data_IF_094758745071
#
_entry.id   IF_094758745071
#
_cell.length_a   1.000
_cell.length_b   1.000
_cell.length_c   1.000
_cell.angle_alpha   90.00
_cell.angle_beta   90.00
_cell.angle_gamma   90.00
#
_symmetry.space_group_name_H-M   'P 1'
#
loop_
_entity.id
_entity.type
_entity.pdbx_description
1 polymer ?
#
# COMPACT_ATOMS: atom_id res chain seq x y z
N UNK A 1 2.95 16.37 -12.30
CA UNK A 1 4.51 15.90 -12.66
C UNK A 1 4.98 15.79 -11.25
N UNK A 2 4.38 16.39 -10.45
CA UNK A 2 5.18 16.17 -9.45
C UNK A 2 4.73 14.85 -8.78
N UNK A 3 3.78 13.96 -8.67
CA UNK A 3 3.86 13.10 -8.15
C UNK A 3 4.50 12.12 -8.83
N UNK A 4 5.03 11.86 -9.90
CA UNK A 4 5.73 10.80 -10.13
C UNK A 4 7.18 10.74 -9.87
N UNK A 5 7.59 12.00 -10.09
CA UNK A 5 9.45 12.30 -9.57
C UNK A 5 9.23 12.10 -8.01
N UNK A 6 8.42 12.34 -7.23
CA UNK A 6 8.48 11.31 -5.73
C UNK A 6 9.12 9.76 -6.09
N UNK A 7 7.85 8.92 -6.53
CA UNK A 7 8.20 7.75 -6.66
C UNK A 7 9.45 7.00 -7.49
N UNK A 8 9.95 7.90 -7.88
CA UNK A 8 11.27 7.74 -9.21
C UNK A 8 12.07 7.82 -8.14
N UNK A 9 12.20 9.31 -7.11
CA UNK A 9 13.41 9.29 -6.15
C UNK A 9 13.17 8.25 -5.23
N UNK A 10 12.23 7.50 -4.63
CA UNK A 10 11.86 6.73 -3.78
C UNK A 10 12.21 5.05 -3.96
N UNK A 11 12.40 4.87 -5.15
CA UNK A 11 13.21 3.47 -5.67
C UNK A 11 14.15 3.75 -5.22
N UNK A 12 15.42 4.42 -5.54
CA UNK A 12 16.85 4.44 -5.06
C UNK A 12 17.38 4.50 -3.55
N UNK A 13 16.06 4.24 -2.66
CA UNK A 13 16.04 4.07 -0.78
C UNK A 13 16.06 2.54 -0.63
N UNK A 14 15.91 1.99 -1.47
CA UNK A 14 16.09 0.46 -0.86
C UNK A 14 14.40 0.13 -0.53
N UNK A 15 14.24 -1.14 -1.21
CA UNK A 15 13.03 -2.11 -1.14
C UNK A 15 11.60 -1.17 -0.99
N UNK A 16 12.01 0.01 -0.37
CA UNK A 16 10.43 0.73 0.13
C UNK A 16 9.53 -0.14 0.16
N UNK A 17 9.32 -0.31 1.11
CA UNK A 17 7.63 -0.94 1.57
C UNK A 17 6.79 0.67 2.00
N UNK A 18 6.01 1.15 1.22
CA UNK A 18 5.40 2.06 1.57
C UNK A 18 3.95 2.32 1.86
N UNK A 19 3.73 2.87 3.03
CA UNK A 19 2.07 2.68 3.12
C UNK A 19 1.48 4.35 3.28
N UNK A 20 0.17 4.16 2.66
CA UNK A 20 -0.70 5.18 2.34
C UNK A 20 -2.11 5.08 2.97
N UNK A 21 -2.14 6.38 3.58
CA UNK A 21 -3.71 6.25 4.07
C UNK A 21 -5.14 6.18 3.18
N UNK A 22 -5.71 5.37 3.39
CA UNK A 22 -7.21 5.33 2.72
C UNK A 22 -7.16 6.34 1.60
N UNK A 23 -7.73 7.70 1.78
CA UNK A 23 -7.88 8.51 0.69
C UNK A 23 -7.19 8.69 -0.35
N UNK A 24 -5.22 8.40 0.21
CA UNK A 24 -4.44 9.10 -1.02
C UNK A 24 -4.16 7.70 -0.85
N UNK A 25 -3.81 6.20 -0.88
CA UNK A 25 -4.15 5.01 -1.64
C UNK A 25 -4.31 4.73 -2.79
N UNK A 26 -5.79 5.73 -3.59
CA UNK A 26 -6.16 5.33 -5.01
C UNK A 26 -5.04 6.39 -5.59
N UNK A 27 -4.62 7.41 -5.40
CA UNK A 27 -3.67 7.91 -6.11
C UNK A 27 -2.87 7.46 -6.31
N UNK A 28 -1.94 7.07 -5.04
CA UNK A 28 -0.54 6.24 -5.03
C UNK A 28 -0.66 4.82 -6.21
N UNK A 29 -1.71 4.29 -5.81
CA UNK A 29 -2.41 3.50 -7.12
C UNK A 29 -2.39 3.58 -8.46
N UNK A 30 -2.60 4.72 -8.91
CA UNK A 30 -3.11 5.42 -10.12
C UNK A 30 -1.55 5.87 -10.68
N UNK A 31 -0.51 6.66 -9.91
CA UNK A 31 0.60 6.54 -9.96
C UNK A 31 1.53 5.85 -10.59
N UNK A 32 1.44 4.63 -9.81
CA UNK A 32 2.30 3.84 -9.52
C UNK A 32 2.10 2.73 -10.78
N UNK A 33 0.80 2.87 -11.34
CA UNK A 33 0.29 2.26 -12.33
C UNK A 33 1.14 3.06 -13.54
N UNK A 34 1.29 4.41 -13.43
CA UNK A 34 1.53 5.10 -14.48
C UNK A 34 3.05 4.52 -14.87
N UNK A 35 3.94 4.20 -14.03
CA UNK A 35 5.65 4.24 -13.91
C UNK A 35 5.28 2.90 -14.55
N UNK A 36 4.51 2.36 -14.82
CA UNK A 36 4.22 0.72 -15.59
C UNK A 36 4.66 -0.38 -14.80
N UNK A 37 4.31 -0.13 -13.47
CA UNK A 37 4.61 -1.39 -12.10
C UNK A 37 3.67 -1.63 -11.96
N UNK A 38 3.63 -3.20 -11.74
CA UNK A 38 2.34 -3.91 -11.70
C UNK A 38 2.02 -4.13 -9.96
N UNK A 39 1.04 -4.65 -9.60
CA UNK A 39 0.64 -4.79 -8.17
C UNK A 39 0.53 -5.80 -7.58
N UNK A 40 1.09 -6.24 -6.50
CA UNK A 40 1.65 -8.29 -6.53
C UNK A 40 0.69 -8.08 -5.15
N UNK A 41 0.40 -7.36 -4.74
CA UNK A 41 -0.42 -7.32 -3.10
C UNK A 41 -0.08 -6.23 -2.38
N UNK A 42 -0.42 -6.30 -1.19
CA UNK A 42 -0.11 -5.33 0.32
C UNK A 42 -0.85 -6.24 1.61
N UNK A 43 -0.99 -4.97 2.33
CA UNK A 43 -1.56 -5.50 3.55
C UNK A 43 -1.84 -4.14 4.00
N UNK A 44 -2.87 -3.97 5.37
CA UNK A 44 -3.20 -3.17 6.07
C UNK A 44 -2.38 -2.85 7.44
N UNK A 45 -2.35 -1.69 7.84
CA UNK A 45 -1.72 -1.12 8.56
C UNK A 45 -2.32 -0.36 9.71
N UNK A 46 -2.38 -0.28 11.32
CA UNK A 46 -2.70 0.18 12.30
C UNK A 46 -1.84 1.00 12.80
N UNK A 47 -1.94 2.76 12.35
CA UNK A 47 -1.36 3.66 13.02
C UNK A 47 -1.92 3.86 14.59
N UNK A 48 -1.68 3.83 15.72
CA UNK A 48 -2.36 3.52 16.94
C UNK A 48 -1.88 5.22 17.75
N UNK A 49 -2.85 5.99 17.97
CA UNK A 49 -2.27 7.26 18.13
C UNK A 49 -1.82 8.00 17.54
N UNK A 50 -1.08 9.61 17.77
CA UNK A 50 0.07 9.95 16.83
C UNK A 50 1.44 9.15 16.48
N UNK A 51 1.46 8.02 17.70
CA UNK A 51 2.53 7.67 17.50
C UNK A 51 3.33 6.82 15.97
N UNK A 52 3.59 7.35 15.03
CA UNK A 52 4.45 7.50 14.11
C UNK A 52 5.52 8.34 15.09
N UNK A 53 6.75 7.28 14.90
CA UNK A 53 7.32 7.66 15.55
C UNK A 53 8.19 9.29 15.24
N UNK A 54 8.19 10.18 15.77
CA UNK A 54 8.87 11.26 15.58
C UNK A 54 10.16 11.51 14.46
N UNK A 55 10.80 10.59 14.71
CA UNK A 55 11.85 10.34 13.38
C UNK A 55 11.38 9.46 12.62
N UNK A 56 10.25 8.78 12.22
CA UNK A 56 10.06 8.06 11.06
C UNK A 56 9.62 8.71 9.99
N UNK A 57 10.59 8.34 8.71
CA UNK A 57 10.18 9.26 7.56
C UNK A 57 8.52 8.96 7.11
N UNK A 58 7.90 10.36 7.59
CA UNK A 58 6.72 10.83 7.29
C UNK A 58 7.49 11.66 6.25
N UNK A 59 7.31 10.93 4.67
CA UNK A 59 7.66 12.03 3.52
C UNK A 59 6.40 12.44 3.41
N UNK A 60 6.23 13.64 2.87
CA UNK A 60 5.31 14.68 2.49
C UNK A 60 4.93 14.36 0.91
N UNK A 61 4.32 13.61 1.25
CA UNK A 61 3.53 12.98 -0.65
C UNK A 61 3.26 13.90 -1.31
N UNK A 62 3.00 13.56 -2.82
CA UNK A 62 2.62 14.50 -3.40
C UNK A 62 1.20 15.74 -3.33
N UNK A 63 0.82 15.15 -2.43
CA UNK A 63 -0.77 16.39 -2.04
C UNK A 63 -0.90 16.31 -0.19
N UNK A 64 0.04 16.98 -0.11
CA UNK A 64 -0.14 16.81 1.60
C UNK A 64 -0.02 15.42 2.18
N UNK A 65 -0.19 14.50 1.49
CA UNK A 65 -0.26 13.31 1.61
C UNK A 65 0.63 12.73 2.71
N UNK A 66 0.90 11.57 3.74
CA UNK A 66 1.79 10.69 4.28
C UNK A 66 1.84 9.70 4.00
N UNK A 67 3.33 9.52 3.50
CA UNK A 67 3.70 8.41 3.02
C UNK A 67 5.21 7.52 3.97
N UNK A 68 4.83 6.65 4.14
CA UNK A 68 5.79 6.04 5.01
C UNK A 68 6.84 5.06 4.49
N UNK A 69 8.21 5.24 4.45
CA UNK A 69 9.18 4.26 3.59
C UNK A 69 9.85 3.42 4.61
N UNK A 70 9.21 2.97 5.82
CA UNK A 70 9.39 1.68 6.75
C UNK A 70 8.44 1.62 7.73
N UNK A 71 7.06 0.93 7.34
CA UNK A 71 5.71 0.40 8.34
C UNK A 71 6.10 -0.12 9.71
N UNK A 72 7.12 -1.43 9.39
CA UNK A 72 7.48 -2.07 10.37
C UNK A 72 8.40 -1.84 11.24
N UNK A 73 9.09 -0.63 11.03
CA UNK A 73 9.71 0.44 11.94
C UNK A 73 9.24 1.04 12.54
N UNK A 74 8.21 1.69 12.34
CA UNK A 74 7.27 2.77 12.77
C UNK A 74 6.46 2.90 13.88
N UNK A 75 6.20 1.44 14.45
CA UNK A 75 5.40 1.27 15.56
C UNK A 75 3.33 1.07 14.81
N UNK A 76 3.61 0.69 13.64
CA UNK A 76 1.96 -0.15 13.29
C UNK A 76 1.98 -1.25 13.68
N UNK A 77 1.15 -1.64 13.92
CA UNK A 77 0.21 -2.74 14.02
C UNK A 77 -0.29 -3.34 12.91
N UNK A 78 0.03 -4.51 12.70
CA UNK A 78 -0.23 -5.36 11.51
C UNK A 78 -1.45 -5.96 11.67
N UNK A 79 -1.85 -6.05 13.18
CA UNK A 79 -2.79 -7.12 13.51
C UNK A 79 -4.02 -6.09 13.93
N UNK A 80 -5.04 -6.00 13.38
CA UNK A 80 -5.83 -4.95 13.58
C UNK A 80 -6.98 -5.49 15.02
N UNK A 81 -7.90 -4.86 15.93
CA UNK A 81 -8.26 -5.29 16.90
C UNK A 81 -9.55 -5.36 16.02
N UNK A 82 -10.50 -6.55 16.39
CA UNK A 82 -11.57 -6.74 15.48
C UNK A 82 -12.73 -6.39 16.87
N UNK A 83 -13.92 -6.28 16.82
CA UNK A 83 -15.33 -6.22 17.60
C UNK A 83 -15.56 -7.30 18.31
N UNK A 84 -15.15 -8.60 17.55
CA UNK A 84 -15.61 -9.31 18.66
C UNK A 84 -14.03 -10.02 19.53
N UNK A 85 -13.49 -9.11 19.39
CA UNK A 85 -12.37 -9.49 20.52
C UNK A 85 -11.40 -9.71 19.94
N UNK A 86 -11.32 -10.26 18.72
CA UNK A 86 -10.08 -11.23 17.75
C UNK A 86 -9.21 -10.35 17.37
N UNK A 87 -7.37 -10.71 17.20
CA UNK A 87 -7.28 -9.66 16.32
C UNK A 87 -6.87 -9.86 15.01
N UNK A 88 -6.89 -9.39 13.52
CA UNK A 88 -6.69 -10.25 12.22
C UNK A 88 -5.59 -9.07 11.72
N UNK A 89 -5.16 -9.83 10.92
CA UNK A 89 -4.12 -9.17 9.50
C UNK A 89 -4.84 -9.23 8.54
N UNK A 90 -4.94 -8.00 7.95
CA UNK A 90 -5.62 -7.75 6.50
C UNK A 90 -4.32 -7.80 5.23
N UNK A 91 -4.36 -8.53 4.52
CA UNK A 91 -3.14 -9.13 3.24
C UNK A 91 -4.14 -9.31 2.63
N UNK A 92 -3.83 -8.82 0.82
CA UNK A 92 -3.66 -9.19 -0.23
C UNK A 92 -3.13 -9.62 -0.97
N UNK A 93 -2.76 -10.91 -2.15
CA UNK A 93 -2.26 -11.06 -2.98
C UNK A 93 -2.98 -10.96 -4.55
N UNK A 94 -2.29 -10.40 -5.22
CA UNK A 94 -2.50 -10.30 -6.97
C UNK A 94 -2.15 -11.55 -7.45
N UNK A 95 -2.93 -12.34 -8.31
CA UNK A 95 -2.65 -13.23 -9.11
C UNK A 95 -1.35 -13.10 -10.28
N UNK A 96 -0.94 -14.15 -10.05
CA UNK A 96 0.10 -13.78 -11.83
C UNK A 96 -0.23 -13.58 -12.97
N UNK A 97 0.56 -13.18 -13.61
CA UNK A 97 0.19 -12.81 -14.98
C UNK A 97 -0.27 -13.70 -15.83
N UNK A 98 -1.73 -13.78 -16.33
CA UNK A 98 -2.50 -14.45 -16.99
C UNK A 98 -1.77 -14.49 -18.12
N UNK A 99 -2.09 -15.86 -19.25
CA UNK A 99 -1.51 -16.20 -20.49
C UNK A 99 -2.26 -14.91 -21.29
N UNK A 100 -3.78 -14.38 -20.98
CA UNK A 100 -4.48 -13.47 -22.24
C UNK A 100 -3.74 -12.12 -21.91
N UNK A 101 -2.92 -11.71 -21.27
CA UNK A 101 -2.48 -10.59 -21.13
C UNK A 101 -0.92 -10.60 -21.64
N UNK A 102 -1.24 -10.22 -23.19
CA UNK A 102 -0.01 -10.21 -23.94
C UNK A 102 1.10 -9.15 -24.19
N UNK A 103 0.32 -7.92 -23.00
CA UNK A 103 1.67 -6.81 -22.83
C UNK A 103 1.48 -6.62 -20.98
N UNK A 104 2.79 -6.35 -20.94
CA UNK A 104 2.67 -6.29 -19.55
C UNK A 104 1.84 -5.33 -18.45
N UNK A 105 1.54 -3.61 -19.81
CA UNK A 105 0.77 -3.03 -19.08
C UNK A 105 -0.68 -3.37 -19.18
N UNK A 106 -1.06 -4.83 -19.75
CA UNK A 106 -2.49 -5.00 -19.78
C UNK A 106 -2.39 -5.66 -18.00
N UNK A 107 -1.08 -6.24 -17.81
CA UNK A 107 -1.24 -6.73 -16.39
C UNK A 107 -0.99 -5.22 -15.17
N UNK A 108 -0.36 -4.48 -16.07
CA UNK A 108 -0.16 -3.84 -15.17
C UNK A 108 -2.10 -2.83 -14.78
N UNK A 109 -2.39 -2.41 -16.12
CA UNK A 109 -4.22 -1.77 -15.80
C UNK A 109 -4.89 -2.60 -14.95
N UNK A 110 -4.28 -4.01 -15.00
CA UNK A 110 -6.09 -5.27 -14.50
C UNK A 110 -5.37 -5.09 -12.83
N UNK A 111 -4.31 -5.29 -12.64
CA UNK A 111 -3.98 -5.66 -10.84
C UNK A 111 -3.70 -3.94 -10.58
N UNK A 112 -3.72 -2.63 -11.04
CA UNK A 112 -4.22 -1.43 -10.23
C UNK A 112 -5.59 -1.43 -9.54
N UNK A 113 -6.22 -1.94 -10.85
CA UNK A 113 -7.63 -1.62 -10.84
C UNK A 113 -8.49 -2.88 -9.57
N UNK A 114 -7.85 -3.94 -9.45
CA UNK A 114 -7.88 -4.62 -8.43
C UNK A 114 -7.64 -4.74 -6.49
N UNK A 115 -6.44 -3.72 -6.73
CA UNK A 115 -5.66 -3.43 -5.79
C UNK A 115 -6.59 -2.10 -5.24
N UNK A 116 -7.09 -1.40 -6.51
CA UNK A 116 -8.32 -0.30 -5.79
C UNK A 116 -9.36 -0.76 -5.31
N UNK A 117 -9.92 -1.95 -6.04
CA UNK A 117 -11.24 -2.26 -5.69
C UNK A 117 -11.03 -3.10 -4.25
N UNK A 118 -9.82 -3.47 -3.42
CA UNK A 118 -9.23 -3.76 -2.58
C UNK A 118 -9.57 -3.00 -1.23
N UNK A 119 -8.85 -1.67 -1.84
CA UNK A 119 -8.71 -0.66 -0.53
C UNK A 119 -10.27 0.01 -0.56
N UNK A 120 -11.06 -0.14 -1.41
CA UNK A 120 -12.23 0.29 -1.40
C UNK A 120 -13.16 -0.37 -0.73
N UNK A 121 -12.72 -1.53 -0.71
CA UNK A 121 -13.68 -2.05 -0.09
C UNK A 121 -13.41 -2.63 1.83
N UNK A 122 -11.72 -3.08 1.73
CA UNK A 122 -11.20 -3.98 3.02
C UNK A 122 -9.98 -2.92 3.67
N UNK A 123 -10.44 -2.80 5.05
CA UNK A 123 -11.07 -3.63 5.75
C UNK A 123 -12.54 -3.26 5.75
N UNK A 124 -13.84 -3.98 6.44
CA UNK A 124 -15.16 -3.57 6.69
C UNK A 124 -14.74 -2.52 8.13
N UNK A 125 -14.39 -1.53 8.36
CA UNK A 125 -14.15 -0.37 9.09
C UNK A 125 -15.64 -0.24 10.30
N UNK A 126 -16.53 -1.42 9.56
CA UNK A 126 -17.72 -1.77 10.92
C UNK A 126 -17.70 -2.43 11.77
N UNK A 127 -16.39 -3.77 10.94
CA UNK A 127 -15.92 -4.72 11.85
C UNK A 127 -15.18 -4.72 13.09
N UNK A 128 -14.48 -3.26 13.14
CA UNK A 128 -13.10 -2.89 13.75
C UNK A 128 -13.14 -1.96 14.80
N UNK A 129 -12.65 -2.56 15.68
CA UNK A 129 -12.40 -1.75 16.73
C UNK A 129 -11.43 -0.68 17.42
N UNK A 130 -11.49 -0.09 16.26
CA UNK A 130 -10.36 1.14 16.45
C UNK A 130 -10.02 1.50 17.03
N UNK A 131 -9.39 1.99 18.06
CA UNK A 131 -8.76 3.02 19.08
C UNK A 131 -8.90 4.43 18.64
N UNK A 132 -9.82 5.32 19.94
CA UNK A 132 -9.98 7.04 19.30
C UNK A 132 -8.32 7.41 18.53
N UNK A 133 -8.68 8.18 17.46
CA UNK A 133 -7.14 8.71 17.32
C UNK A 133 -6.22 8.14 16.37
N UNK A 134 -6.14 6.80 16.04
CA UNK A 134 -5.99 5.90 15.45
C UNK A 134 -6.29 6.16 14.02
N UNK A 135 -5.21 5.54 12.76
CA UNK A 135 -5.44 5.96 11.45
C UNK A 135 -5.45 4.50 10.93
N UNK A 136 -5.66 3.92 9.60
CA UNK A 136 -5.54 3.01 8.56
C UNK A 136 -4.33 3.62 7.83
N UNK A 137 -3.75 2.47 7.39
CA UNK A 137 -2.82 2.66 6.16
C UNK A 137 -2.70 1.34 5.24
N UNK A 138 -2.58 1.50 4.07
CA UNK A 138 -2.27 0.66 3.25
C UNK A 138 -0.86 0.21 2.63
N UNK A 139 0.44 -0.64 2.96
CA UNK A 139 1.13 -0.89 2.45
C UNK A 139 0.82 -2.10 1.00
N UNK A 140 1.35 -1.02 0.26
CA UNK A 140 1.00 -1.46 -1.78
C UNK A 140 2.01 -2.13 -1.61
N UNK A 141 2.71 -3.35 -2.62
CA UNK A 141 3.70 -4.64 -2.42
C UNK A 141 2.94 -4.15 -4.40
N UNK A 142 4.58 -3.76 -5.11
CA UNK A 142 4.44 -3.41 -6.69
C UNK A 142 5.81 -4.31 -7.45
N UNK A 143 5.81 -4.74 -8.40
CA UNK A 143 6.99 -5.11 -9.28
C UNK A 143 7.04 -4.09 -10.43
N UNK A 144 8.09 -4.48 -12.09
CA UNK A 144 8.29 -3.77 -12.56
C UNK A 144 8.72 -5.50 -13.67
N UNK A 145 8.58 -4.75 -14.90
CA UNK A 145 8.73 -6.18 -15.66
C UNK A 145 9.84 -6.45 -16.09
N UNK A 146 11.18 -5.42 -15.32
CA UNK A 146 12.63 -6.08 -15.47
C UNK A 146 12.55 -6.64 -14.51
N UNK A 147 11.96 -7.15 -13.33
CA UNK A 147 12.14 -7.50 -12.07
C UNK A 147 11.02 -7.99 -11.55
N UNK A 148 10.61 -9.57 -12.49
CA UNK A 148 9.77 -10.24 -11.96
C UNK A 148 9.35 -10.95 -10.99
N UNK A 149 8.00 -10.76 -10.11
CA UNK A 149 8.25 -11.17 -8.47
C UNK A 149 8.69 -12.65 -8.71
N UNK A 150 9.71 -12.66 -7.73
CA UNK A 150 10.09 -14.23 -7.84
C UNK A 150 9.23 -15.02 -7.14
N UNK A 151 9.40 -16.28 -8.04
CA UNK A 151 8.53 -17.63 -7.68
C UNK A 151 8.70 -17.64 -5.92
N UNK A 152 7.97 -17.58 -5.35
CA UNK A 152 8.12 -18.47 -3.68
C UNK A 152 7.95 -20.00 -3.38
#
# INVERSE_FOLDING_TARGET
MEFLETIEEYEDNGNGEYAWSRCDAPKAIEAIAALGKAFIGGEVLLAVGKKIKEDSPIVKGPSDSFVMSDPHQSGMEESLPMKNGTWRTFTWNIDPRKPSELLWVDYVARTANETLEVVKKFPDEGELDIPEGSELYYCLCWTSENEPPQEG
#
